data_IF_569664567189
#
_entry.id   IF_569664567189
#
_cell.length_a   1.000
_cell.length_b   1.000
_cell.length_c   1.000
_cell.angle_alpha   90.00
_cell.angle_beta   90.00
_cell.angle_gamma   90.00
#
_symmetry.space_group_name_H-M   'P 1'
#
loop_
_entity.id
_entity.type
_entity.pdbx_description
1 polymer ?
#
# COMPACT_ATOMS: atom_id res chain seq x y z
N UNK A 1 -28.20 -0.59 25.48
CA UNK A 1 -27.46 -0.07 23.94
C UNK A 1 -26.11 0.32 23.83
N UNK A 2 -25.26 -0.46 23.30
CA UNK A 2 -23.72 -0.88 23.34
C UNK A 2 -23.48 0.61 22.34
N UNK A 3 -23.06 1.82 22.19
CA UNK A 3 -22.34 2.41 21.52
C UNK A 3 -21.32 2.08 20.47
N UNK A 4 -21.16 1.49 18.93
CA UNK A 4 -19.88 0.86 18.37
C UNK A 4 -18.72 1.98 18.65
N UNK A 5 -18.07 1.17 19.26
CA UNK A 5 -16.47 2.12 19.50
C UNK A 5 -15.98 1.61 18.53
N UNK A 6 -15.57 3.08 17.17
CA UNK A 6 -14.77 2.87 16.77
C UNK A 6 -13.23 1.92 17.13
N UNK A 7 -12.98 1.23 16.12
CA UNK A 7 -11.94 0.34 16.54
C UNK A 7 -10.92 1.03 15.58
N UNK A 8 -10.47 2.50 16.37
CA UNK A 8 -9.24 3.20 15.67
C UNK A 8 -7.68 2.28 15.33
N UNK A 9 -7.79 2.04 14.81
CA UNK A 9 -6.99 1.03 14.27
C UNK A 9 -5.30 1.79 13.93
N UNK A 10 -5.04 2.01 15.40
CA UNK A 10 -4.11 2.95 15.71
C UNK A 10 -2.87 3.05 15.29
N UNK A 11 -2.25 1.46 14.95
CA UNK A 11 -1.11 1.14 13.79
C UNK A 11 -1.18 0.59 12.66
N UNK A 12 -1.41 0.93 11.86
CA UNK A 12 -0.98 0.71 10.62
C UNK A 12 0.25 0.40 10.32
N UNK A 13 0.45 -0.72 10.17
CA UNK A 13 1.70 -1.54 10.38
C UNK A 13 2.19 -1.01 9.03
N UNK A 14 3.10 -0.49 8.41
CA UNK A 14 3.75 0.13 7.49
C UNK A 14 4.62 -1.83 6.88
N UNK A 15 5.00 -2.66 7.71
CA UNK A 15 5.32 -3.46 7.28
C UNK A 15 3.87 -4.50 6.04
N UNK A 16 2.96 -4.29 6.65
CA UNK A 16 1.95 -4.67 5.47
C UNK A 16 2.03 -4.56 4.38
N UNK A 17 2.55 -3.28 4.23
CA UNK A 17 2.48 -2.29 2.92
C UNK A 17 3.44 -2.82 1.93
N UNK A 18 4.62 -3.50 2.57
CA UNK A 18 5.46 -4.78 1.69
C UNK A 18 4.58 -6.25 1.11
N UNK A 19 3.73 -6.36 1.83
CA UNK A 19 3.28 -8.04 1.40
C UNK A 19 2.91 -7.85 -0.05
N UNK A 20 2.15 -6.88 -1.05
CA UNK A 20 1.60 -6.61 -1.41
C UNK A 20 3.03 -6.79 -2.72
N UNK A 21 4.19 -6.21 -2.43
CA UNK A 21 5.24 -6.22 -3.41
C UNK A 21 6.21 -7.40 -4.06
N UNK A 22 6.00 -8.56 -2.99
CA UNK A 22 6.25 -9.70 -3.20
C UNK A 22 5.73 -10.37 -4.47
N UNK A 23 4.73 -10.35 -4.23
CA UNK A 23 4.04 -11.57 -5.60
C UNK A 23 4.23 -10.52 -6.88
N UNK A 24 4.39 -9.26 -6.40
CA UNK A 24 4.42 -7.92 -8.00
C UNK A 24 6.18 -8.50 -8.59
N UNK A 25 7.07 -8.45 -7.82
CA UNK A 25 8.53 -8.68 -7.87
C UNK A 25 8.91 -10.70 -8.55
N UNK A 26 7.89 -11.36 -7.68
CA UNK A 26 8.01 -12.59 -7.95
C UNK A 26 7.45 -12.92 -9.71
N UNK A 27 6.09 -12.25 -9.66
CA UNK A 27 6.03 -12.28 -11.09
C UNK A 27 6.77 -11.94 -12.37
N UNK A 28 6.95 -10.45 -12.00
CA UNK A 28 7.76 -9.72 -12.83
C UNK A 28 9.30 -10.56 -12.76
N UNK A 29 9.92 -11.28 -12.04
CA UNK A 29 11.27 -12.31 -12.05
C UNK A 29 11.20 -13.77 -13.16
N UNK A 30 9.52 -14.24 -12.70
CA UNK A 30 9.06 -15.13 -13.24
C UNK A 30 9.17 -15.12 -15.35
N UNK A 31 8.24 -13.83 -15.39
CA UNK A 31 8.71 -13.46 -16.51
C UNK A 31 9.80 -12.93 -17.46
N UNK A 32 11.06 -12.53 -16.42
CA UNK A 32 12.14 -12.40 -16.85
C UNK A 32 12.73 -13.46 -17.31
N UNK A 33 12.67 -14.72 -16.30
CA UNK A 33 12.89 -16.21 -16.43
C UNK A 33 12.31 -16.89 -17.61
N UNK A 34 11.61 -16.55 -18.49
CA UNK A 34 10.94 -17.03 -19.48
C UNK A 34 10.33 -18.04 -18.99
N UNK A 35 9.62 -17.86 -18.08
CA UNK A 35 8.56 -19.07 -17.54
C UNK A 35 7.57 -18.87 -17.90
N UNK A 36 6.79 -17.27 -17.42
CA UNK A 36 5.70 -16.46 -18.17
C UNK A 36 6.09 -15.84 -19.59
N UNK A 37 4.56 -16.08 -20.56
CA UNK A 37 4.88 -14.92 -21.71
C UNK A 37 5.16 -13.53 -21.57
N UNK A 38 5.57 -13.02 -22.43
CA UNK A 38 5.97 -11.67 -22.37
C UNK A 38 5.05 -10.44 -22.21
N UNK A 39 3.98 -10.93 -22.43
CA UNK A 39 2.59 -9.94 -21.99
C UNK A 39 2.34 -10.32 -20.80
N UNK A 40 3.02 -10.99 -19.61
CA UNK A 40 2.66 -10.99 -17.97
C UNK A 40 3.91 -10.15 -17.36
N UNK A 41 4.93 -9.20 -18.13
CA UNK A 41 5.71 -9.03 -17.86
C UNK A 41 4.93 -7.19 -17.79
N UNK A 42 4.36 -7.27 -18.98
CA UNK A 42 3.16 -5.69 -18.85
C UNK A 42 2.43 -5.57 -17.55
N UNK A 43 1.67 -6.90 -17.42
CA UNK A 43 1.10 -7.32 -16.26
C UNK A 43 1.46 -6.59 -15.00
N UNK A 44 3.23 -7.07 -14.64
CA UNK A 44 4.00 -6.89 -13.50
C UNK A 44 4.13 -5.34 -13.49
N UNK A 45 4.43 -4.92 -14.68
CA UNK A 45 4.88 -3.58 -14.46
C UNK A 45 3.43 -2.35 -14.17
N UNK A 46 2.28 -3.27 -14.76
CA UNK A 46 1.25 -2.32 -14.43
C UNK A 46 0.48 -2.76 -12.93
N UNK A 47 0.80 -3.35 -12.93
CA UNK A 47 1.10 -3.87 -11.20
C UNK A 47 1.74 -3.04 -9.81
N UNK A 48 2.88 -3.29 -10.74
CA UNK A 48 4.09 -2.51 -10.09
C UNK A 48 3.43 -0.90 -9.84
N UNK A 49 3.30 -0.23 -11.28
CA UNK A 49 2.57 1.18 -11.25
C UNK A 49 1.48 1.16 -10.14
N UNK A 50 0.17 0.21 -9.88
CA UNK A 50 -0.56 0.66 -9.26
C UNK A 50 -0.28 0.67 -7.77
N UNK A 51 0.75 -0.60 -7.52
CA UNK A 51 0.95 -0.35 -5.81
C UNK A 51 1.61 0.59 -5.40
N UNK A 52 3.04 1.34 -6.20
CA UNK A 52 3.33 2.36 -6.12
C UNK A 52 2.17 3.40 -5.55
N UNK A 53 1.54 3.47 -6.76
CA UNK A 53 0.14 4.55 -6.69
C UNK A 53 -0.54 4.27 -5.14
N UNK A 54 -0.87 3.52 -4.60
CA UNK A 54 -1.49 2.84 -3.55
C UNK A 54 -0.51 3.43 -2.62
N UNK A 55 0.67 2.72 -2.62
CA UNK A 55 1.37 3.21 -1.65
C UNK A 55 2.01 5.08 -1.30
N UNK A 56 1.97 5.59 -2.60
CA UNK A 56 2.41 7.13 -2.36
C UNK A 56 0.64 7.64 -1.73
N UNK A 57 -0.59 6.93 -1.94
CA UNK A 57 -1.97 8.20 -1.70
C UNK A 57 -2.06 7.11 0.02
N UNK A 58 -1.69 6.52 0.44
CA UNK A 58 -1.33 5.81 1.61
C UNK A 58 -0.49 6.75 2.28
N UNK A 59 0.49 6.96 2.19
CA UNK A 59 1.52 7.77 2.90
C UNK A 59 1.23 9.46 2.81
N UNK A 60 0.74 9.79 1.45
CA UNK A 60 -0.22 11.08 1.51
C UNK A 60 -1.48 11.12 2.70
N UNK A 61 -2.00 10.09 2.69
CA UNK A 61 -3.56 10.23 3.85
C UNK A 61 -2.61 9.96 5.01
N UNK A 62 -1.86 9.26 5.58
CA UNK A 62 -1.14 9.21 6.58
C UNK A 62 -0.92 10.53 6.87
N UNK A 63 0.33 10.92 6.54
CA UNK A 63 0.53 12.36 6.57
C UNK A 63 -0.35 13.25 7.00
N UNK A 64 -1.09 13.32 6.17
CA UNK A 64 -2.59 14.51 6.13
C UNK A 64 -3.08 14.33 7.53
N UNK A 65 -3.59 13.12 7.57
CA UNK A 65 -3.92 12.57 8.94
C UNK A 65 -3.00 12.70 10.64
N UNK A 66 -2.16 12.77 10.33
CA UNK A 66 -0.87 12.95 11.21
C UNK A 66 -0.68 15.02 11.89
N UNK A 67 -1.01 15.43 10.44
CA UNK A 67 -0.92 17.13 10.10
C UNK A 67 -1.98 17.40 11.13
N UNK A 68 -3.78 16.75 10.42
CA UNK A 68 -4.51 17.08 10.96
C UNK A 68 -4.78 17.11 12.93
N UNK A 69 -3.94 16.16 13.08
CA UNK A 69 -3.80 15.64 14.34
C UNK A 69 -3.44 16.44 15.09
N UNK A 70 -1.95 17.09 14.18
CA UNK A 70 -1.31 18.31 14.98
C UNK A 70 -2.11 19.67 15.57
N UNK A 71 -2.83 19.88 14.35
CA UNK A 71 -3.65 20.96 14.94
C UNK A 71 -4.42 21.06 15.71
N UNK A 72 -4.90 20.23 15.96
CA UNK A 72 -5.90 20.19 17.42
C UNK A 72 -5.50 19.93 18.72
N UNK A 73 -4.05 19.82 18.72
CA UNK A 73 -3.48 19.90 20.00
C UNK A 73 -2.56 21.16 20.48
N UNK A 74 -2.91 22.53 19.66
CA UNK A 74 -2.90 24.09 20.00
C UNK A 74 -4.16 24.23 20.25
N UNK A 75 -4.79 24.47 21.54
CA UNK A 75 -6.13 25.32 21.70
C UNK A 75 -5.59 26.25 22.14
#
# INVERSE_FOLDING_TARGET
MNAPRPLLIRNVNFLWYLAPIVPILALGYAALMSWLPSWSLLIAVFAFLMWLFSLGFTVFAVLKRKRQERKEQRP
#
